data_IF_257613051254
#
_entry.id   IF_257613051254
#
_cell.length_a   1.000
_cell.length_b   1.000
_cell.length_c   1.000
_cell.angle_alpha   90.00
_cell.angle_beta   90.00
_cell.angle_gamma   90.00
#
_symmetry.space_group_name_H-M   'P 1'
#
loop_
_entity.id
_entity.type
_entity.pdbx_description
1 polymer ?
#
# COMPACT_ATOMS: atom_id res chain seq x y z
N UNK A 1 5.05 5.84 2.95
CA UNK A 1 5.42 4.54 2.92
C UNK A 1 5.81 4.04 4.14
N UNK A 2 6.21 4.72 4.98
CA UNK A 2 6.32 4.16 6.60
C UNK A 2 4.66 3.78 7.49
N UNK A 3 3.72 4.50 7.06
CA UNK A 3 2.51 4.57 7.50
C UNK A 3 2.04 3.24 6.94
N UNK A 4 2.01 3.06 5.94
CA UNK A 4 1.54 1.91 5.00
C UNK A 4 2.29 0.31 6.21
N UNK A 5 3.67 0.43 6.31
CA UNK A 5 4.27 -0.26 7.14
C UNK A 5 3.84 -0.55 8.06
N UNK A 6 4.07 0.69 8.56
CA UNK A 6 3.57 0.58 10.18
C UNK A 6 1.96 0.00 10.57
N UNK A 7 1.34 0.13 9.38
CA UNK A 7 -0.47 -0.27 9.65
C UNK A 7 -0.21 -2.11 9.42
N UNK A 8 0.61 -2.65 8.52
CA UNK A 8 0.75 -3.51 8.50
C UNK A 8 1.00 -4.64 9.40
N UNK A 9 2.26 -4.06 10.33
CA UNK A 9 2.89 -4.50 11.79
C UNK A 9 2.19 -4.60 12.70
N UNK A 10 0.90 -3.16 12.79
CA UNK A 10 -0.14 -3.31 13.60
C UNK A 10 -0.65 -4.51 13.58
N UNK A 11 -1.75 -5.07 12.49
CA UNK A 11 -2.43 -5.50 12.04
C UNK A 11 -2.02 -7.05 12.36
N UNK A 12 -0.38 -7.44 12.73
CA UNK A 12 0.33 -8.80 13.04
C UNK A 12 0.77 -8.43 14.52
N UNK A 13 -0.57 -7.44 14.91
CA UNK A 13 -0.45 -7.63 16.53
C UNK A 13 0.95 -6.75 16.92
N UNK A 14 1.46 -6.26 16.38
CA UNK A 14 3.32 -5.18 16.62
C UNK A 14 2.22 -3.69 17.69
N UNK A 15 2.65 -3.44 18.78
CA UNK A 15 2.44 -1.84 18.95
C UNK A 15 3.45 -1.14 18.51
N UNK A 16 3.32 -0.76 17.52
CA UNK A 16 4.75 0.52 16.80
C UNK A 16 3.84 1.66 16.10
N UNK A 17 5.09 2.49 15.92
CA UNK A 17 4.22 4.01 15.63
C UNK A 17 5.07 4.15 14.46
N UNK A 18 4.98 4.60 13.19
CA UNK A 18 5.45 5.16 11.85
C UNK A 18 6.42 6.23 12.50
N UNK A 19 7.69 5.87 11.66
CA UNK A 19 8.40 6.97 12.02
C UNK A 19 8.35 8.23 11.06
N UNK A 20 8.67 9.32 11.34
CA UNK A 20 8.35 10.53 10.32
C UNK A 20 9.68 10.26 9.38
N UNK A 21 8.82 11.23 8.00
CA UNK A 21 9.57 10.89 6.81
C UNK A 21 11.29 11.93 6.80
N UNK A 22 12.19 11.65 6.41
CA UNK A 22 13.38 11.92 6.26
C UNK A 22 12.74 12.72 4.77
N UNK A 23 12.92 14.03 5.18
CA UNK A 23 13.22 15.19 3.80
C UNK A 23 14.53 15.48 3.29
N UNK A 24 15.15 14.21 2.91
CA UNK A 24 16.70 14.58 2.37
C UNK A 24 17.09 13.47 1.35
N UNK A 25 18.08 14.19 1.01
CA UNK A 25 18.76 12.60 0.34
C UNK A 25 19.25 11.86 0.56
N UNK A 26 19.08 11.36 1.84
CA UNK A 26 19.81 10.88 2.78
C UNK A 26 18.75 9.75 3.40
N UNK A 27 17.29 9.44 3.00
CA UNK A 27 16.63 8.97 3.61
C UNK A 27 17.03 7.31 2.83
N UNK A 28 16.56 6.93 3.89
CA UNK A 28 17.17 5.36 3.02
C UNK A 28 15.88 4.60 2.41
N UNK A 29 14.77 5.27 2.54
CA UNK A 29 13.18 4.58 1.45
C UNK A 29 13.19 6.00 0.37
N UNK A 30 13.37 6.37 -0.78
CA UNK A 30 13.72 7.47 -1.28
C UNK A 30 12.38 7.44 -1.94
N UNK A 31 12.23 6.56 -2.47
CA UNK A 31 11.08 6.36 -3.66
C UNK A 31 10.43 5.28 -3.21
N UNK A 32 9.00 5.73 -3.88
CA UNK A 32 7.78 4.73 -3.68
C UNK A 32 8.19 3.49 -5.00
N UNK A 33 7.82 3.63 -5.60
CA UNK A 33 8.48 3.13 -7.02
C UNK A 33 9.96 1.66 -6.88
N UNK A 34 10.89 2.40 -6.14
CA UNK A 34 12.56 2.19 -6.08
C UNK A 34 12.14 0.61 -5.28
N UNK A 35 12.94 -0.77 -6.23
CA UNK A 35 12.94 -1.84 -5.49
C UNK A 35 13.56 -1.85 -3.90
N UNK A 36 14.29 -0.76 -3.78
CA UNK A 36 15.32 -0.70 -2.51
C UNK A 36 14.22 0.68 -1.64
N UNK A 37 13.15 0.65 -2.22
CA UNK A 37 12.11 1.72 -0.89
C UNK A 37 10.99 0.41 0.00
N UNK A 38 9.81 0.72 -0.10
CA UNK A 38 8.86 0.36 0.59
C UNK A 38 8.57 -1.71 0.16
N UNK A 39 8.89 -1.94 -0.59
CA UNK A 39 8.88 -2.99 -1.49
C UNK A 39 9.85 -4.00 -0.86
N UNK A 40 11.24 -3.40 -0.70
CA UNK A 40 11.98 -3.69 0.18
C UNK A 40 12.29 -4.08 1.19
N UNK A 41 10.70 -3.82 2.15
CA UNK A 41 10.68 -4.09 3.87
C UNK A 41 9.57 -5.30 4.01
N UNK A 42 9.74 -5.94 2.42
CA UNK A 42 8.85 -7.30 2.17
C UNK A 42 9.56 -8.43 1.52
N UNK A 43 9.48 -9.53 2.51
CA UNK A 43 10.80 -10.56 1.38
C UNK A 43 10.07 -11.20 0.21
N UNK A 44 8.80 -11.03 0.04
CA UNK A 44 8.04 -11.33 -1.15
C UNK A 44 7.69 -9.82 -1.64
N UNK A 45 8.09 -9.56 -2.98
CA UNK A 45 7.91 -8.44 -3.53
C UNK A 45 7.23 -8.54 -4.56
N UNK A 46 6.34 -9.22 -4.81
CA UNK A 46 5.57 -9.68 -6.49
C UNK A 46 4.54 -8.34 -6.39
N UNK A 47 4.49 -7.33 -7.17
CA UNK A 47 3.71 -6.85 -7.85
C UNK A 47 2.73 -6.82 -8.66
N UNK A 48 1.67 -6.37 -8.41
CA UNK A 48 0.29 -6.92 -9.20
C UNK A 48 -0.06 -5.73 -10.52
N UNK A 49 0.16 -5.53 -11.25
CA UNK A 49 -0.48 -4.75 -12.19
C UNK A 49 -2.45 -4.73 -11.78
N UNK A 50 -3.19 -3.71 -11.84
CA UNK A 50 -4.50 -3.45 -11.61
C UNK A 50 -4.36 -1.91 -12.39
N UNK A 51 -3.91 -2.10 -13.45
CA UNK A 51 -4.11 -0.82 -14.51
C UNK A 51 -5.22 -1.12 -15.22
N UNK A 52 -6.04 0.13 -15.59
CA UNK A 52 -7.02 -0.22 -16.11
C UNK A 52 -7.44 1.44 -16.97
N UNK A 53 -8.60 1.50 -17.47
CA UNK A 53 -8.73 1.90 -18.18
C UNK A 53 -9.74 3.51 -18.00
N UNK A 54 -10.31 3.20 -16.36
CA UNK A 54 -10.84 3.97 -15.18
C UNK A 54 -10.42 3.51 -13.89
N UNK A 55 -10.62 5.02 -13.05
CA UNK A 55 -10.62 4.45 -11.77
C UNK A 55 -11.35 3.36 -11.28
N UNK A 56 -12.61 3.34 -11.89
CA UNK A 56 -13.27 2.19 -10.95
C UNK A 56 -13.35 0.96 -11.55
N UNK A 57 -12.51 0.63 -12.77
CA UNK A 57 -12.31 -0.48 -13.36
C UNK A 57 -11.34 -1.15 -12.66
N UNK A 58 -9.84 -0.16 -12.08
CA UNK A 58 -8.92 -0.11 -11.20
C UNK A 58 -9.32 -0.73 -10.07
N UNK A 59 -9.86 -0.33 -9.51
CA UNK A 59 -10.84 -0.82 -8.05
C UNK A 59 -11.23 -1.71 -8.05
N UNK A 60 -12.35 -2.33 -9.55
CA UNK A 60 -12.93 -3.47 -9.35
C UNK A 60 -11.89 -4.75 -9.32
N UNK A 61 -10.19 -4.18 -10.15
CA UNK A 61 -9.46 -5.27 -10.20
C UNK A 61 -9.08 -5.76 -9.09
N UNK A 62 -8.18 -4.62 -8.54
CA UNK A 62 -8.12 -4.55 -6.89
C UNK A 62 -9.13 -5.47 -5.84
N UNK A 63 -10.25 -5.20 -5.98
CA UNK A 63 -11.27 -6.26 -5.51
C UNK A 63 -11.37 -7.78 -5.72
N UNK A 64 -11.34 -7.65 -6.99
CA UNK A 64 -11.64 -9.14 -7.67
C UNK A 64 -10.15 -10.14 -7.40
N UNK A 65 -9.10 -9.20 -7.23
CA UNK A 65 -7.79 -9.19 -6.64
C UNK A 65 -7.76 -10.08 -5.50
N UNK A 66 -8.01 -9.36 -4.44
CA UNK A 66 -8.26 -9.26 -3.23
C UNK A 66 -9.25 -10.27 -2.67
N UNK A 67 -10.30 -10.53 -2.95
CA UNK A 67 -11.37 -11.82 -3.23
C UNK A 67 -10.39 -13.13 -3.44
N UNK A 68 -9.43 -13.21 -4.68
CA UNK A 68 -8.99 -14.60 -4.34
C UNK A 68 -7.65 -14.87 -3.52
N UNK A 69 -7.19 -13.71 -2.88
CA UNK A 69 -6.12 -13.69 -2.23
C UNK A 69 -7.20 -14.60 -0.66
N UNK A 70 -8.44 -14.60 -0.58
CA UNK A 70 -8.55 -14.50 0.57
C UNK A 70 -9.02 -13.67 1.60
N UNK A 71 -10.24 -13.89 2.90
CA UNK A 71 -10.55 -13.61 4.10
C UNK A 71 -8.94 -13.04 4.90
N UNK A 72 -9.04 -11.89 5.38
CA UNK A 72 -8.13 -11.48 6.13
C UNK A 72 -6.65 -11.19 5.17
N UNK A 73 -6.59 -10.98 4.20
CA UNK A 73 -5.41 -10.89 3.17
C UNK A 73 -5.41 -9.46 2.99
N UNK A 74 -4.47 -8.47 3.15
CA UNK A 74 -4.14 -7.42 2.89
C UNK A 74 -2.68 -7.12 1.65
N UNK A 75 -3.40 -5.77 1.64
CA UNK A 75 -1.85 -5.74 -0.01
C UNK A 75 -1.79 -4.21 0.18
N UNK A 76 -0.57 -3.40 -0.07
CA UNK A 76 -0.04 -2.44 -0.32
C UNK A 76 -0.53 -1.69 -1.74
N UNK A 77 -1.48 -0.54 -2.14
CA UNK A 77 -1.86 0.20 -3.01
C UNK A 77 -1.37 1.46 -3.57
N UNK A 78 -0.50 1.04 -4.41
CA UNK A 78 0.33 2.30 -5.22
C UNK A 78 -0.37 2.72 -6.11
N UNK A 79 -0.46 4.27 -6.20
CA UNK A 79 -0.85 4.89 -6.87
C UNK A 79 0.08 6.39 -7.81
N UNK A 80 -0.46 6.54 -8.68
CA UNK A 80 -0.18 8.21 -9.21
C UNK A 80 -1.82 9.18 -9.17
N UNK A 81 -1.61 10.50 -8.72
CA UNK A 81 -2.83 10.80 -8.85
C UNK A 81 -2.48 11.66 -9.85
N UNK A 82 -4.11 12.22 -10.35
CA UNK A 82 -3.95 12.89 -11.79
C UNK A 82 -3.67 14.08 -11.89
N UNK A 83 -3.41 14.78 -10.95
CA UNK A 83 -3.39 16.42 -10.81
C UNK A 83 -1.74 16.56 -10.21
N UNK A 84 -0.84 15.55 -9.91
CA UNK A 84 0.14 15.90 -9.29
C UNK A 84 1.05 14.99 -9.87
N UNK A 85 2.27 15.17 -9.76
CA UNK A 85 3.77 13.84 -10.39
C UNK A 85 3.98 13.35 -9.10
N UNK A 86 3.02 13.60 -7.87
CA UNK A 86 3.16 12.54 -6.54
C UNK A 86 2.16 10.96 -6.81
N UNK A 87 2.79 10.32 -6.09
CA UNK A 87 2.27 9.04 -5.47
C UNK A 87 2.38 8.57 -4.45
N UNK A 88 0.82 7.72 -4.39
CA UNK A 88 0.48 7.60 -2.99
C UNK A 88 0.68 5.97 -2.52
N UNK A 89 0.69 5.36 -1.51
CA UNK A 89 0.27 4.33 -0.96
C UNK A 89 -0.80 4.45 -0.10
N UNK A 90 -1.57 3.36 0.05
CA UNK A 90 -2.78 3.29 1.19
C UNK A 90 -2.78 1.73 0.60
N UNK A 91 -4.03 1.30 1.78
CA UNK A 91 -4.19 -0.36 2.16
C UNK A 91 -5.18 -0.67 1.61
N UNK A 92 -5.47 -2.00 0.53
CA UNK A 92 -6.71 -2.60 0.66
C UNK A 92 -6.42 -3.72 1.41
N UNK A 93 -7.45 -3.73 2.29
CA UNK A 93 -7.95 -5.37 3.47
C UNK A 93 -9.30 -6.36 2.79
N UNK A 94 -9.47 -7.20 2.72
CA UNK A 94 -10.58 -8.33 2.35
C UNK A 94 -10.72 -8.46 4.18
N UNK A 95 -12.01 -8.34 4.33
CA UNK A 95 -12.50 -8.87 5.80
C UNK A 95 -14.05 -9.33 5.01
N UNK A 96 -13.93 -10.65 5.11
CA UNK A 96 -14.97 -11.53 5.09
C UNK A 96 -15.25 -11.14 3.34
N UNK A 97 -14.97 -11.46 2.53
CA UNK A 97 -15.09 -11.02 1.01
C UNK A 97 -15.24 -9.34 0.50
N UNK A 98 -15.30 -8.23 2.23
CA UNK A 98 -15.67 -7.12 1.48
C UNK A 98 -14.29 -6.55 2.02
N UNK A 99 -14.20 -5.92 0.53
CA UNK A 99 -12.71 -5.15 0.37
C UNK A 99 -13.18 -3.54 0.79
N UNK A 100 -12.06 -3.19 1.68
CA UNK A 100 -11.88 -2.18 2.42
C UNK A 100 -10.74 -1.10 2.00
N UNK A 101 -10.65 -0.05 1.77
CA UNK A 101 -9.62 0.75 1.23
C UNK A 101 -9.42 1.91 2.22
N UNK A 102 -8.52 1.98 3.06
CA UNK A 102 -8.28 2.65 4.05
C UNK A 102 -6.56 3.44 4.28
N UNK A 103 -6.52 4.36 4.84
CA UNK A 103 -5.36 5.12 4.29
C UNK A 103 -4.58 5.57 6.17
N UNK A 104 -3.75 4.68 6.21
CA UNK A 104 -3.18 4.90 7.55
C UNK A 104 -2.51 6.37 8.14
N UNK A 105 -1.61 6.93 6.31
CA UNK A 105 -1.41 8.17 6.29
C UNK A 105 -2.26 9.34 6.79
N UNK A 106 -3.45 9.30 6.75
CA UNK A 106 -4.37 10.43 7.02
C UNK A 106 -5.62 9.90 7.85
N UNK A 107 -5.18 8.47 8.47
CA UNK A 107 -6.92 7.80 9.51
C UNK A 107 -7.69 7.72 8.35
N UNK A 108 -8.18 7.96 7.34
CA UNK A 108 -9.06 7.61 6.44
C UNK A 108 -9.61 6.02 6.45
N UNK A 109 -10.94 5.97 7.08
CA UNK A 109 -11.05 4.22 7.07
C UNK A 109 -11.90 4.18 5.70
N UNK A 110 -12.18 4.85 4.94
CA UNK A 110 -12.59 4.80 3.57
C UNK A 110 -12.39 5.65 2.34
N UNK A 111 -10.87 5.28 1.95
CA UNK A 111 -10.45 5.69 1.40
C UNK A 111 -10.60 5.35 -0.74
N UNK A 112 -12.02 4.84 -0.91
CA UNK A 112 -12.33 4.49 -2.25
C UNK A 112 -12.40 5.37 -3.21
N UNK A 113 -12.84 6.65 -2.49
CA UNK A 113 -13.19 7.78 -3.30
C UNK A 113 -11.53 8.36 -4.00
N UNK A 114 -10.61 8.04 -3.73
CA UNK A 114 -9.34 8.42 -4.38
C UNK A 114 -9.43 7.69 -5.67
N UNK A 115 -9.81 6.67 -6.09
CA UNK A 115 -10.26 6.37 -7.30
C UNK A 115 -10.52 6.95 -8.09
N UNK A 116 -11.64 7.92 -7.90
CA UNK A 116 -11.99 9.34 -9.09
C UNK A 116 -10.71 10.30 -9.51
N UNK A 117 -9.95 9.85 -8.72
CA UNK A 117 -8.55 11.13 -8.65
C UNK A 117 -7.09 10.52 -9.02
N UNK A 118 -7.27 9.25 -9.27
CA UNK A 118 -5.84 8.72 -9.66
C UNK A 118 -6.09 8.85 -11.31
N UNK A 119 -4.49 8.48 -11.67
CA UNK A 119 -3.84 7.78 -12.77
C UNK A 119 -4.24 6.22 -13.02
N UNK A 120 -5.39 5.85 -13.81
CA UNK A 120 -5.56 4.49 -13.40
C UNK A 120 -4.71 3.25 -14.22
N UNK A 121 -4.19 4.10 -14.92
CA UNK A 121 -3.15 3.12 -15.56
C UNK A 121 -1.70 2.91 -14.85
N UNK A 122 -1.72 3.81 -13.60
CA UNK A 122 -0.44 3.90 -12.47
C UNK A 122 -0.59 2.58 -11.39
N UNK A 123 -2.15 1.97 -11.27
CA UNK A 123 -2.32 1.05 -10.10
C UNK A 123 -1.56 -0.36 -10.12
N UNK A 124 -0.72 -0.31 -8.98
CA UNK A 124 -0.44 -1.59 -8.32
C UNK A 124 -0.36 -2.28 -7.35
N UNK A 125 -0.21 -3.44 -6.60
CA UNK A 125 -1.09 -3.69 -5.31
C UNK A 125 0.28 -4.35 -4.82
N UNK A 126 0.92 -4.79 -3.92
CA UNK A 126 1.80 -6.20 -3.43
C UNK A 126 1.29 -6.44 -1.79
N UNK A 127 0.60 -7.87 -2.47
CA UNK A 127 -0.01 -8.49 -1.10
C UNK A 127 1.39 -8.36 -0.12
N UNK A 128 0.55 -8.03 0.99
CA UNK A 128 1.57 -8.15 2.37
C UNK A 128 1.62 -9.12 3.88
N UNK A 129 0.25 -9.39 3.46
CA UNK A 129 -0.26 -10.07 4.38
C UNK A 129 0.89 -12.01 5.13
N UNK A 130 0.74 -12.12 4.04
CA UNK A 130 1.56 -13.88 3.89
C UNK A 130 3.02 -13.64 3.76
N UNK A 131 3.94 -12.62 4.04
CA UNK A 131 5.62 -12.65 3.59
C UNK A 131 5.61 -12.33 4.60
N UNK A 132 7.15 -12.16 5.19
CA UNK A 132 7.87 -12.04 6.38
C UNK A 132 8.44 -10.46 5.85
N UNK A 133 8.87 -9.34 6.96
CA UNK A 133 9.44 -8.28 7.16
C UNK A 133 11.07 -8.95 6.90
N UNK A 134 11.58 -8.00 6.11
CA UNK A 134 12.67 -7.40 5.82
C UNK A 134 13.82 -6.75 7.53
N UNK A 135 14.90 -7.02 7.41
CA UNK A 135 15.36 -5.97 8.76
C UNK A 135 14.92 -4.31 8.36
N UNK A 136 14.63 -3.87 6.85
CA UNK A 136 14.59 -2.59 6.77
C UNK A 136 12.87 -2.10 7.43
N UNK A 137 12.61 -3.03 7.65
CA UNK A 137 11.47 -2.68 8.51
C UNK A 137 11.49 -1.76 9.24
N UNK A 138 12.75 -1.89 10.31
CA UNK A 138 13.07 -0.83 11.63
C UNK A 138 13.50 0.51 10.74
N UNK A 139 13.34 0.67 9.84
CA UNK A 139 13.66 2.30 9.57
C UNK A 139 11.85 2.92 9.19
N UNK A 140 11.01 2.11 9.36
CA UNK A 140 9.38 2.80 8.88
C UNK A 140 8.61 2.72 10.13
N UNK A 141 9.30 2.16 11.12
CA UNK A 141 8.44 2.32 12.50
C UNK A 141 9.60 2.00 14.02
N UNK A 142 8.74 2.17 15.30
CA UNK A 142 9.27 2.13 16.13
C UNK A 142 8.48 2.05 17.06
#
# INVERSE_FOLDING_TARGET
>A
QRCAVAYEARRRGYNVIAKPRILSRTDPLPYMTNPSGWPAVYKDRRLESCAADTGELAKKKIEALMKSYGDKSRAIVKVDWLMHNKGHLFIAENQNDVIYFVDPQTGSLDAAWYFHYINPHSVVIMRTDQTDFTDLVNLCFE
#
